data_IF_506985613060
#
_entry.id   IF_506985613060
#
_cell.length_a   1.000
_cell.length_b   1.000
_cell.length_c   1.000
_cell.angle_alpha   90.00
_cell.angle_beta   90.00
_cell.angle_gamma   90.00
#
_symmetry.space_group_name_H-M   'P 1'
#
loop_
_entity.id
_entity.type
_entity.pdbx_description
1 polymer ?
#
# COMPACT_ATOMS: atom_id res chain seq x y z
N UNK A 1 49.30 20.17 39.67
CA UNK A 1 49.72 21.50 39.03
C UNK A 1 50.25 22.25 37.93
N UNK A 2 49.69 23.35 37.38
CA UNK A 2 50.43 24.39 36.21
C UNK A 2 51.24 23.80 35.39
N UNK A 3 50.74 24.04 33.86
CA UNK A 3 50.25 24.85 32.78
C UNK A 3 51.85 25.04 32.11
N UNK A 4 51.55 25.11 30.71
CA UNK A 4 52.44 25.93 29.71
C UNK A 4 51.22 25.65 28.34
N UNK A 5 51.62 26.89 27.50
CA UNK A 5 51.12 27.74 27.22
C UNK A 5 51.09 27.90 25.88
N UNK A 6 50.00 29.15 25.27
CA UNK A 6 48.82 29.17 23.93
C UNK A 6 49.65 29.20 22.97
N UNK A 7 49.02 28.82 21.82
CA UNK A 7 48.52 29.47 20.58
C UNK A 7 49.12 28.78 19.01
N UNK A 8 47.95 28.85 18.31
CA UNK A 8 47.39 29.04 17.42
C UNK A 8 46.02 29.09 16.70
N UNK A 9 45.64 29.69 15.38
CA UNK A 9 44.46 30.39 15.59
C UNK A 9 43.47 29.58 14.37
N UNK A 10 42.06 29.18 14.60
CA UNK A 10 40.73 29.10 13.54
C UNK A 10 41.10 29.25 12.32
N UNK A 11 40.87 27.58 11.97
CA UNK A 11 40.11 28.04 10.19
C UNK A 11 38.54 27.68 10.53
N UNK A 12 37.13 28.63 10.06
CA UNK A 12 36.00 27.97 9.93
C UNK A 12 35.88 27.87 8.81
N UNK A 13 35.27 26.67 7.97
CA UNK A 13 35.02 26.72 6.73
C UNK A 13 33.52 27.04 6.80
N UNK A 14 32.56 28.45 6.30
CA UNK A 14 31.72 28.70 5.83
C UNK A 14 31.27 27.72 5.08
N UNK A 15 30.18 27.36 5.46
CA UNK A 15 28.78 26.47 4.18
C UNK A 15 27.08 26.88 4.74
N UNK A 16 27.05 28.03 4.10
CA UNK A 16 26.01 28.52 4.35
C UNK A 16 24.04 27.96 3.53
N UNK A 17 23.46 27.88 4.26
CA UNK A 17 22.69 27.17 3.29
C UNK A 17 22.37 27.61 2.06
N UNK A 18 21.36 26.41 1.56
CA UNK A 18 21.29 26.73 -0.26
C UNK A 18 19.81 26.93 0.13
N UNK A 19 19.80 28.42 -0.37
CA UNK A 19 17.93 28.56 -1.11
C UNK A 19 17.69 27.89 -1.95
N UNK A 20 16.68 27.40 -1.83
CA UNK A 20 15.84 26.97 -3.00
C UNK A 20 14.64 27.83 -3.19
N UNK A 21 14.89 28.49 -4.28
CA UNK A 21 14.03 29.73 -4.98
C UNK A 21 12.59 29.08 -5.40
N UNK A 22 11.73 30.21 -5.61
CA UNK A 22 10.32 29.92 -5.82
C UNK A 22 10.44 29.08 -7.13
N UNK A 23 9.46 27.82 -7.56
CA UNK A 23 9.40 27.60 -8.58
C UNK A 23 8.44 27.21 -9.46
N UNK A 24 8.30 27.88 -10.88
CA UNK A 24 7.81 28.65 -11.52
C UNK A 24 6.43 27.61 -12.40
N UNK A 25 5.37 27.60 -12.35
CA UNK A 25 4.09 26.43 -13.34
C UNK A 25 4.36 26.90 -15.23
N UNK A 26 4.23 25.98 -15.71
CA UNK A 26 4.18 26.54 -16.93
C UNK A 26 2.39 26.86 -17.24
N UNK A 27 2.79 28.09 -18.32
CA UNK A 27 1.54 29.07 -18.58
C UNK A 27 0.38 27.97 -19.59
N UNK A 28 -0.47 27.90 -19.20
CA UNK A 28 -2.02 27.10 -20.19
C UNK A 28 -2.84 27.73 -20.22
N UNK A 29 -2.94 28.74 -21.45
CA UNK A 29 -3.96 29.36 -21.91
C UNK A 29 -4.50 28.32 -22.87
N UNK A 30 -5.54 28.51 -23.43
CA UNK A 30 -6.49 27.93 -24.38
C UNK A 30 -6.56 25.91 -24.34
N UNK A 31 -7.77 25.91 -24.12
CA UNK A 31 -8.90 25.53 -24.57
C UNK A 31 -10.28 25.23 -23.81
N UNK A 32 -11.37 25.52 -24.62
CA UNK A 32 -12.45 25.38 -23.44
C UNK A 32 -13.62 24.77 -24.82
N UNK A 33 -14.77 24.15 -24.48
CA UNK A 33 -15.82 23.65 -24.63
C UNK A 33 -15.82 21.97 -25.38
N UNK A 34 -16.45 21.07 -25.00
CA UNK A 34 -17.57 20.94 -25.32
C UNK A 34 -18.61 19.37 -24.47
N UNK A 35 -19.18 19.42 -23.21
CA UNK A 35 -19.84 18.34 -22.90
C UNK A 35 -21.35 18.72 -22.70
N UNK A 36 -22.15 17.14 -23.63
CA UNK A 36 -23.58 17.28 -23.57
C UNK A 36 -23.98 16.51 -22.54
N UNK A 37 -24.89 17.30 -21.79
CA UNK A 37 -26.06 16.78 -21.41
C UNK A 37 -26.03 14.69 -21.16
N UNK A 38 -26.03 14.32 -20.44
CA UNK A 38 -27.04 12.93 -20.03
C UNK A 38 -27.10 12.50 -18.87
N UNK A 39 -28.14 13.06 -18.03
CA UNK A 39 -29.30 12.09 -17.27
C UNK A 39 -28.23 11.23 -15.75
N UNK A 40 -28.70 12.17 -14.95
CA UNK A 40 -28.80 11.40 -13.30
C UNK A 40 -29.96 11.16 -12.93
N UNK A 41 -30.03 9.65 -12.08
CA UNK A 41 -31.04 9.06 -11.21
C UNK A 41 -30.31 9.33 -9.52
N UNK A 42 -31.77 9.89 -8.88
CA UNK A 42 -30.71 9.81 -7.87
C UNK A 42 -31.27 8.78 -6.55
N UNK A 43 -30.35 8.05 -6.08
CA UNK A 43 -30.18 7.20 -4.74
C UNK A 43 -30.26 8.48 -3.50
N UNK A 44 -30.85 9.40 -3.01
CA UNK A 44 -31.02 10.10 -1.67
C UNK A 44 -30.89 9.38 -0.26
N UNK A 45 -29.61 9.21 -0.05
CA UNK A 45 -29.13 9.19 1.63
C UNK A 45 -28.99 10.36 2.33
N UNK A 46 -30.08 10.98 2.02
CA UNK A 46 -29.25 12.61 3.02
C UNK A 46 -29.12 12.27 4.25
N UNK A 47 -27.40 12.54 4.69
CA UNK A 47 -26.99 12.67 5.58
C UNK A 47 -28.07 13.82 6.31
N UNK A 48 -28.77 13.89 7.72
CA UNK A 48 -29.09 15.45 8.11
C UNK A 48 -27.93 16.49 8.34
N UNK A 49 -28.41 17.45 7.48
CA UNK A 49 -27.12 18.64 7.47
C UNK A 49 -26.71 18.88 9.10
N UNK A 50 -25.12 18.65 9.65
CA UNK A 50 -24.93 19.79 10.70
C UNK A 50 -24.32 20.77 10.32
N UNK A 51 -25.28 21.92 11.10
CA UNK A 51 -24.75 22.75 10.88
C UNK A 51 -23.49 23.69 10.88
N UNK A 52 -23.72 24.36 9.63
CA UNK A 52 -22.22 24.38 8.59
C UNK A 52 -21.72 25.84 9.22
N UNK A 53 -21.55 25.88 10.31
CA UNK A 53 -20.39 27.04 10.77
C UNK A 53 -18.94 26.45 10.65
N UNK A 54 -18.21 25.20 10.42
CA UNK A 54 -17.07 24.83 10.63
C UNK A 54 -17.33 24.01 8.82
N UNK A 55 -16.28 24.68 8.23
CA UNK A 55 -15.97 23.83 7.14
C UNK A 55 -15.13 22.45 6.77
N UNK A 56 -16.10 22.00 6.04
CA UNK A 56 -16.46 20.80 6.07
C UNK A 56 -14.37 19.87 5.97
N UNK A 57 -14.54 19.31 7.08
CA UNK A 57 -13.04 18.37 7.14
C UNK A 57 -13.01 17.32 5.87
N UNK A 58 -11.64 17.36 5.01
CA UNK A 58 -11.11 16.57 4.53
C UNK A 58 -10.63 15.01 4.88
N UNK A 59 -11.30 14.63 4.58
CA UNK A 59 -11.19 12.48 5.04
C UNK A 59 -11.02 11.75 3.67
N UNK A 60 -9.98 11.56 3.68
CA UNK A 60 -9.30 10.34 2.71
C UNK A 60 -9.26 8.79 3.50
N UNK A 61 -9.98 8.24 2.69
CA UNK A 61 -9.85 6.39 3.07
C UNK A 61 -9.06 5.64 1.88
N UNK A 62 -8.23 5.48 2.43
CA UNK A 62 -6.98 4.04 2.06
C UNK A 62 -7.45 2.63 2.60
N UNK A 63 -7.76 1.82 1.46
CA UNK A 63 -8.00 0.75 1.22
C UNK A 63 -6.58 -0.58 0.61
N UNK A 64 -6.05 0.36 0.13
CA UNK A 64 -4.74 -0.40 -0.79
C UNK A 64 -3.41 0.24 0.28
N UNK A 65 -2.68 0.75 -0.73
CA UNK A 65 -0.97 1.11 -0.55
C UNK A 65 -1.39 2.45 0.63
N UNK A 66 -2.40 2.85 0.68
CA UNK A 66 -2.24 3.81 1.78
C UNK A 66 -2.37 3.63 2.69
N UNK A 67 -3.22 1.94 3.60
CA UNK A 67 -2.45 1.58 4.53
C UNK A 67 -1.25 1.67 5.48
N UNK A 68 -0.56 1.27 4.61
CA UNK A 68 0.93 1.28 5.22
C UNK A 68 1.99 2.88 4.65
N UNK A 69 1.37 3.24 3.26
CA UNK A 69 2.47 4.46 2.90
C UNK A 69 1.26 5.39 2.78
N UNK A 70 0.94 6.09 4.32
CA UNK A 70 -0.03 7.49 4.16
C UNK A 70 0.28 8.33 3.31
N UNK A 71 -0.89 9.29 3.12
CA UNK A 71 -0.40 10.61 2.14
C UNK A 71 0.15 11.91 2.66
N UNK A 72 0.70 12.77 2.30
CA UNK A 72 1.18 13.95 3.35
C UNK A 72 0.12 14.43 3.50
N UNK A 73 0.77 15.41 4.62
CA UNK A 73 -0.04 16.11 4.96
C UNK A 73 -1.52 16.23 6.19
N UNK A 74 -1.35 15.14 6.47
CA UNK A 74 -2.00 14.41 7.32
C UNK A 74 -1.92 15.18 8.54
N UNK A 75 -3.41 15.13 9.62
CA UNK A 75 -2.80 15.35 11.08
C UNK A 75 -3.60 14.49 12.16
N UNK A 76 -4.45 13.60 11.41
CA UNK A 76 -5.29 12.51 12.02
C UNK A 76 -5.19 10.88 11.34
N UNK A 77 -5.05 10.02 11.81
CA UNK A 77 -4.72 8.83 11.01
C UNK A 77 -5.84 7.66 11.62
N UNK A 78 -6.76 7.11 11.44
CA UNK A 78 -8.07 6.27 12.04
C UNK A 78 -8.11 5.03 11.26
N UNK A 79 -7.81 3.73 12.40
CA UNK A 79 -8.70 2.77 11.50
C UNK A 79 -9.81 2.81 11.36
N UNK A 80 -10.81 1.84 10.66
CA UNK A 80 -12.11 1.55 10.92
C UNK A 80 -12.50 1.10 9.22
N UNK A 81 -13.79 1.13 8.88
CA UNK A 81 -14.04 0.61 7.39
C UNK A 81 -15.01 1.23 6.42
N UNK A 82 -15.37 0.76 5.61
CA UNK A 82 -16.66 1.41 4.88
C UNK A 82 -17.35 -0.44 4.46
N UNK A 83 -18.96 0.19 4.61
CA UNK A 83 -19.54 -1.00 3.77
C UNK A 83 -20.06 -0.95 2.55
N UNK A 84 -20.76 -1.86 2.09
CA UNK A 84 -20.76 -1.78 0.65
C UNK A 84 -20.17 -2.20 -0.77
N UNK A 85 -18.98 -2.47 -0.28
CA UNK A 85 -17.75 -2.92 -1.15
C UNK A 85 -17.25 -4.07 -0.70
N UNK A 86 -16.34 -4.82 -1.81
CA UNK A 86 -15.70 -5.45 -2.07
C UNK A 86 -14.21 -5.22 -2.42
N UNK A 87 -13.01 -5.59 -1.61
CA UNK A 87 -11.52 -5.88 -2.25
C UNK A 87 -11.01 -6.68 -3.07
N UNK A 88 -10.61 -6.17 -4.27
CA UNK A 88 -9.86 -7.20 -5.13
C UNK A 88 -8.81 -6.94 -5.58
N UNK A 89 -8.15 -7.60 -6.18
CA UNK A 89 -6.86 -7.55 -6.84
C UNK A 89 -7.03 -7.36 -8.31
N UNK A 90 -7.99 -6.71 -8.44
CA UNK A 90 -8.26 -6.72 -10.05
C UNK A 90 -8.34 -5.37 -10.90
N UNK A 91 -7.36 -4.80 -10.45
CA UNK A 91 -6.71 -3.49 -11.16
C UNK A 91 -5.54 -3.80 -11.76
N UNK A 92 -5.61 -3.61 -13.16
CA UNK A 92 -3.63 -3.66 -13.81
C UNK A 92 -3.28 -2.37 -13.20
N UNK A 93 -1.93 -2.35 -13.24
CA UNK A 93 -1.30 -1.63 -12.97
C UNK A 93 -0.41 -1.16 -13.63
N UNK A 94 0.11 -0.20 -14.03
CA UNK A 94 0.87 -0.27 -15.50
C UNK A 94 1.78 0.34 -14.81
N UNK A 95 2.17 1.39 -14.30
CA UNK A 95 3.08 2.42 -13.65
C UNK A 95 3.81 2.20 -12.36
N UNK A 96 3.06 1.37 -11.32
CA UNK A 96 3.66 0.95 -10.18
C UNK A 96 4.27 -0.60 -10.30
N UNK A 97 3.27 -1.36 -10.48
CA UNK A 97 3.83 -2.97 -10.32
C UNK A 97 3.45 -3.72 -11.30
N UNK A 98 3.33 -2.91 -12.24
CA UNK A 98 4.17 -3.49 -13.78
C UNK A 98 4.47 -2.39 -14.53
N UNK A 99 4.33 -2.53 -15.76
CA UNK A 99 4.96 -1.59 -16.84
C UNK A 99 3.85 -1.68 -17.78
N UNK A 100 3.53 -0.76 -18.69
CA UNK A 100 2.43 -0.79 -19.78
C UNK A 100 2.71 -2.44 -20.51
N UNK A 101 3.93 -2.98 -20.84
CA UNK A 101 3.51 -4.21 -21.80
C UNK A 101 3.57 -5.40 -20.88
N UNK A 102 3.70 -5.10 -19.38
CA UNK A 102 3.34 -6.40 -18.42
C UNK A 102 3.21 -5.57 -16.82
N UNK A 103 1.51 -5.46 -17.42
CA UNK A 103 0.66 -4.53 -15.93
C UNK A 103 0.27 -6.05 -14.84
N UNK A 104 0.75 -4.76 -13.65
CA UNK A 104 0.75 -5.82 -12.61
C UNK A 104 -0.65 -6.02 -12.11
N UNK A 105 -1.15 -6.02 -11.13
CA UNK A 105 -2.35 -6.37 -10.17
C UNK A 105 -1.98 -5.64 -8.95
N UNK A 106 -2.92 -4.47 -8.83
CA UNK A 106 -3.64 -3.82 -7.50
C UNK A 106 -4.57 -3.83 -6.76
N UNK A 107 -5.17 -3.30 -5.67
CA UNK A 107 -6.41 -3.86 -4.92
C UNK A 107 -7.14 -2.05 -5.40
N UNK A 108 -8.43 -2.92 -5.95
CA UNK A 108 -9.96 -1.89 -5.84
C UNK A 108 -10.74 -2.33 -5.05
N UNK A 109 -11.62 -1.38 -5.10
CA UNK A 109 -12.90 -1.76 -4.65
C UNK A 109 -14.15 -1.87 -5.49
N UNK A 110 -14.97 -2.23 -5.35
CA UNK A 110 -16.03 -2.63 -6.64
C UNK A 110 -17.46 -2.85 -5.27
N UNK A 111 -18.73 -2.05 -5.90
CA UNK A 111 -19.95 -2.18 -5.28
C UNK A 111 -20.13 -3.54 -4.61
N UNK A 112 -20.83 -3.59 -3.99
CA UNK A 112 -21.40 -4.99 -3.37
C UNK A 112 -22.39 -5.71 -4.55
N UNK A 113 -23.42 -5.03 -4.90
CA UNK A 113 -24.03 -5.39 -5.38
C UNK A 113 -24.04 -5.60 -6.78
N UNK A 114 -22.85 -5.09 -7.17
CA UNK A 114 -22.33 -5.32 -8.75
C UNK A 114 -21.25 -6.77 -8.50
N UNK A 115 -20.96 -7.06 -7.67
CA UNK A 115 -19.93 -8.00 -7.09
C UNK A 115 -20.90 -9.42 -7.11
N UNK A 116 -21.70 -9.22 -6.67
CA UNK A 116 -22.58 -10.49 -5.91
C UNK A 116 -23.00 -10.65 -7.16
N UNK A 117 -23.05 -10.02 -8.47
CA UNK A 117 -23.80 -10.47 -9.59
C UNK A 117 -22.31 -11.06 -10.77
N UNK A 118 -21.38 -11.47 -10.42
CA UNK A 118 -20.18 -12.00 -10.84
C UNK A 118 -19.57 -13.13 -10.74
N UNK A 119 -19.48 -13.97 -11.32
CA UNK A 119 -18.88 -15.21 -10.51
C UNK A 119 -16.98 -15.19 -10.64
N UNK A 120 -16.95 -14.67 -8.98
CA UNK A 120 -16.00 -15.02 -8.17
C UNK A 120 -15.96 -16.50 -7.82
N UNK A 121 -14.35 -16.35 -8.12
CA UNK A 121 -14.01 -18.08 -7.27
C UNK A 121 -13.75 -18.16 -5.46
N UNK A 122 -13.59 -16.68 -4.97
CA UNK A 122 -14.13 -16.38 -3.51
C UNK A 122 -15.70 -16.44 -3.72
N UNK A 123 -16.22 -17.17 -3.27
CA UNK A 123 -17.76 -17.50 -3.05
C UNK A 123 -18.22 -16.22 -2.13
N UNK A 124 -17.54 -15.72 -0.96
CA UNK A 124 -18.08 -14.63 0.04
C UNK A 124 -16.93 -14.12 -0.40
N UNK A 125 -17.51 -12.75 0.67
CA UNK A 125 -16.33 -11.82 1.15
C UNK A 125 -16.96 -10.56 2.40
N UNK A 126 -16.16 -10.22 3.00
CA UNK A 126 -16.71 -9.99 4.45
C UNK A 126 -17.00 -8.08 4.16
N UNK A 127 -18.35 -8.57 4.79
CA UNK A 127 -18.82 -7.69 4.99
C UNK A 127 -18.64 -5.92 4.96
N UNK A 128 -17.19 -5.66 5.69
CA UNK A 128 -16.67 -4.59 5.93
C UNK A 128 -15.41 -4.33 5.44
N UNK A 129 -15.08 -3.67 4.71
CA UNK A 129 -13.71 -3.28 3.81
C UNK A 129 -12.95 -2.32 5.02
N UNK A 130 -12.04 -3.09 5.55
CA UNK A 130 -11.49 -2.68 6.70
C UNK A 130 -9.71 -2.01 5.96
N UNK A 131 -9.75 -0.79 6.44
CA UNK A 131 -8.73 0.39 5.90
C UNK A 131 -8.66 1.65 7.07
N UNK A 132 -8.06 2.73 6.23
CA UNK A 132 -7.66 3.89 7.24
C UNK A 132 -8.50 5.44 6.74
N UNK A 133 -8.68 6.25 7.50
CA UNK A 133 -9.36 7.30 7.34
C UNK A 133 -8.15 8.15 7.86
N UNK A 134 -7.70 9.36 6.65
CA UNK A 134 -6.25 10.49 7.13
C UNK A 134 -7.54 11.39 7.08
N UNK A 135 -7.51 12.61 7.82
CA UNK A 135 -7.84 13.57 8.12
C UNK A 135 -6.35 14.62 7.19
N UNK A 136 -6.89 15.08 5.89
CA UNK A 136 -6.14 15.88 5.66
C UNK A 136 -5.86 17.67 6.19
N UNK A 137 -4.59 18.05 6.25
CA UNK A 137 -4.80 19.56 7.03
C UNK A 137 -5.67 20.44 5.46
N UNK A 138 -6.28 21.47 6.58
CA UNK A 138 -7.44 21.85 5.19
C UNK A 138 -6.66 22.78 4.60
N UNK A 139 -5.30 23.50 4.80
CA UNK A 139 -4.61 24.68 3.94
C UNK A 139 -3.35 23.60 3.17
N UNK A 140 -3.92 22.00 3.18
CA UNK A 140 -3.33 21.10 2.00
C UNK A 140 -4.25 20.10 1.22
N UNK A 141 -5.44 20.09 1.46
CA UNK A 141 -6.37 19.84 0.64
C UNK A 141 -6.40 19.93 -0.83
N UNK A 142 -5.59 21.01 -1.15
CA UNK A 142 -5.79 21.55 -2.77
C UNK A 142 -4.64 20.34 -3.69
N UNK A 143 -3.27 20.50 -2.48
CA UNK A 143 -1.95 20.13 -2.72
C UNK A 143 -2.31 18.34 -2.56
N UNK A 144 -2.60 17.83 -2.04
CA UNK A 144 -3.00 16.56 -1.66
C UNK A 144 -3.94 15.94 -3.25
N UNK A 145 -5.24 16.83 -3.22
CA UNK A 145 -5.71 16.16 -3.94
C UNK A 145 -5.30 16.33 -5.50
N UNK A 146 -4.18 16.97 -5.62
CA UNK A 146 -3.52 17.37 -6.82
C UNK A 146 -2.23 15.67 -6.85
N UNK A 147 -1.91 15.86 -6.26
CA UNK A 147 -1.55 14.90 -5.62
C UNK A 147 -1.78 13.54 -5.83
N UNK A 148 -2.94 12.94 -5.35
CA UNK A 148 -4.01 11.97 -5.87
C UNK A 148 -4.44 12.12 -7.06
N UNK A 149 -4.50 12.53 -7.56
CA UNK A 149 -4.74 13.08 -8.95
C UNK A 149 -3.87 12.01 -10.43
N UNK A 150 -2.69 12.61 -9.98
CA UNK A 150 -1.44 12.39 -10.61
C UNK A 150 -1.33 10.81 -10.17
N UNK A 151 -1.32 10.54 -9.04
CA UNK A 151 -1.14 8.79 -8.95
C UNK A 151 -2.09 8.31 -9.43
N UNK A 152 -3.70 8.89 -9.33
CA UNK A 152 -4.50 7.64 -9.69
C UNK A 152 -5.20 7.51 -10.89
N UNK A 153 -4.36 8.38 -12.11
CA UNK A 153 -4.22 8.71 -13.38
C UNK A 153 -4.80 7.85 -14.13
N UNK A 154 -4.97 6.50 -13.67
CA UNK A 154 -5.08 5.37 -14.41
C UNK A 154 -6.08 4.78 -14.40
N UNK A 155 -7.49 5.51 -14.59
CA UNK A 155 -8.98 4.87 -14.21
C UNK A 155 -9.75 4.64 -12.84
N UNK A 156 -9.10 5.51 -11.60
CA UNK A 156 -9.77 5.54 -10.98
C UNK A 156 -10.82 6.84 -10.73
N UNK A 157 -12.04 6.43 -9.60
CA UNK A 157 -12.64 7.54 -9.59
C UNK A 157 -12.86 8.45 -8.09
N UNK A 158 -13.75 8.94 -8.09
CA UNK A 158 -13.73 9.78 -7.25
C UNK A 158 -14.89 9.36 -6.37
N UNK A 159 -14.97 8.73 -5.10
CA UNK A 159 -16.21 8.78 -4.81
C UNK A 159 -16.23 8.90 -3.24
N UNK A 160 -17.75 9.33 -2.72
CA UNK A 160 -17.45 9.82 -1.42
C UNK A 160 -18.88 8.37 -0.77
N UNK A 161 -17.75 8.03 0.95
CA UNK A 161 -18.71 6.94 1.08
C UNK A 161 -18.98 7.11 3.07
N UNK A 162 -19.56 6.43 3.53
CA UNK A 162 -19.63 6.62 5.01
C UNK A 162 -17.90 5.62 5.64
N UNK A 163 -17.47 6.50 6.55
CA UNK A 163 -16.50 5.49 7.07
C UNK A 163 -16.96 4.94 8.15
N UNK A 164 -16.61 3.79 9.00
CA UNK A 164 -16.98 3.74 10.58
C UNK A 164 -15.92 3.56 11.61
N UNK A 165 -15.69 4.67 12.69
CA UNK A 165 -14.28 4.66 12.51
C UNK A 165 -14.12 3.01 13.91
N UNK A 166 -13.26 2.80 14.12
CA UNK A 166 -12.99 1.36 14.81
C UNK A 166 -13.37 1.40 16.40
N UNK A 167 -12.98 2.58 16.92
CA UNK A 167 -13.28 3.24 18.39
C UNK A 167 -14.27 3.47 18.59
N UNK A 168 -15.30 3.17 17.63
CA UNK A 168 -17.25 3.33 18.10
C UNK A 168 -17.41 4.70 17.74
N UNK A 169 -16.50 5.94 17.24
CA UNK A 169 -16.83 7.31 16.90
C UNK A 169 -18.03 7.50 15.89
N UNK A 170 -18.76 8.54 15.54
CA UNK A 170 -19.61 8.61 14.50
C UNK A 170 -19.04 8.19 13.36
N UNK A 171 -19.79 7.89 12.15
CA UNK A 171 -19.12 7.81 10.81
C UNK A 171 -19.16 9.33 10.21
N UNK A 172 -18.06 8.88 9.63
CA UNK A 172 -17.26 10.36 9.00
C UNK A 172 -17.64 10.08 7.29
N UNK A 173 -17.82 11.15 7.05
CA UNK A 173 -17.94 10.79 5.51
C UNK A 173 -16.60 10.95 4.89
N UNK A 174 -15.69 10.08 4.09
CA UNK A 174 -14.43 10.09 2.85
C UNK A 174 -14.70 9.85 2.11
N UNK A 175 -13.65 10.72 0.95
CA UNK A 175 -13.17 10.36 -0.35
C UNK A 175 -12.47 9.44 -0.17
N UNK A 176 -12.96 8.27 -1.52
CA UNK A 176 -12.52 7.13 -1.82
C UNK A 176 -11.91 7.30 -2.95
N UNK A 177 -10.66 6.73 -3.70
CA UNK A 177 -10.39 6.53 -5.35
C UNK A 177 -10.93 4.78 -5.64
N UNK A 178 -11.93 4.60 -6.41
CA UNK A 178 -12.10 3.37 -7.22
C UNK A 178 -11.85 3.21 -8.64
N UNK A 179 -11.53 2.02 -8.83
CA UNK A 179 -11.00 1.05 -10.03
C UNK A 179 -12.49 0.62 -10.49
N UNK A 180 -13.65 1.56 -11.22
CA UNK A 180 -14.70 1.02 -11.21
C UNK A 180 -14.40 -0.14 -12.58
N UNK A 181 -15.47 -0.86 -12.69
CA UNK A 181 -15.78 -1.88 -13.51
C UNK A 181 -15.85 -1.49 -14.89
N UNK A 182 -16.13 -0.29 -14.74
CA UNK A 182 -15.98 0.59 -16.51
C UNK A 182 -14.67 0.93 -16.83
N UNK A 183 -13.94 1.06 -15.91
CA UNK A 183 -12.22 1.42 -16.76
C UNK A 183 -11.93 -0.14 -17.27
N UNK A 184 -10.44 0.65 -18.22
CA UNK A 184 -9.87 -0.29 -19.09
C UNK A 184 -8.57 -1.48 -18.64
N UNK A 185 -8.47 -0.90 -17.11
CA UNK A 185 -7.66 -1.38 -16.26
C UNK A 185 -8.48 -2.37 -15.17
N UNK A 186 -9.95 -2.85 -15.44
CA UNK A 186 -10.19 -3.32 -14.68
C UNK A 186 -10.38 -4.99 -14.76
N UNK A 187 -9.85 -6.01 -14.59
CA UNK A 187 -9.79 -7.01 -14.85
C UNK A 187 -9.91 -8.13 -14.62
N UNK A 188 -10.94 -8.36 -13.38
CA UNK A 188 -11.70 -9.02 -13.09
C UNK A 188 -13.14 -9.66 -13.26
N UNK A 189 -13.35 -10.32 -12.98
CA UNK A 189 -13.25 -11.45 -12.13
C UNK A 189 -11.81 -12.35 -12.79
N UNK A 190 -10.96 -13.31 -11.49
CA UNK A 190 -9.69 -13.63 -12.84
C UNK A 190 -9.27 -14.77 -11.18
N UNK A 191 -8.95 -16.45 -11.94
CA UNK A 191 -9.07 -17.17 -10.81
C UNK A 191 -7.54 -16.84 -9.99
N UNK A 192 -7.93 -17.30 -8.66
CA UNK A 192 -7.19 -17.02 -7.64
C UNK A 192 -5.47 -17.50 -7.97
N UNK A 193 -5.39 -18.33 -8.24
CA UNK A 193 -3.79 -19.29 -8.31
C UNK A 193 -3.37 -18.69 -9.64
N UNK A 194 -3.60 -18.12 -11.10
CA UNK A 194 -3.35 -17.55 -12.50
C UNK A 194 -3.35 -15.86 -11.68
N UNK A 195 -3.99 -15.52 -10.98
CA UNK A 195 -3.49 -14.30 -10.30
C UNK A 195 -2.00 -14.29 -9.37
N UNK A 196 -2.27 -14.86 -8.33
CA UNK A 196 -1.03 -15.22 -7.19
C UNK A 196 0.58 -15.25 -8.49
N UNK A 197 -0.15 -15.79 -9.38
CA UNK A 197 1.30 -16.53 -10.46
C UNK A 197 1.72 -15.07 -11.27
N UNK A 198 0.58 -14.09 -11.59
CA UNK A 198 1.13 -12.88 -12.11
C UNK A 198 1.62 -12.08 -11.22
N UNK A 199 1.06 -12.20 -10.29
CA UNK A 199 1.55 -11.10 -8.97
C UNK A 199 2.68 -11.01 -8.58
N UNK A 200 3.23 -12.72 -8.30
CA UNK A 200 4.54 -13.03 -8.21
C UNK A 200 5.47 -12.79 -9.53
N UNK A 201 5.83 -12.51 -10.55
CA UNK A 201 6.09 -12.61 -11.66
C UNK A 201 5.97 -10.71 -12.28
N UNK A 202 5.28 -9.82 -11.48
CA UNK A 202 5.04 -9.13 -12.32
C UNK A 202 5.59 -8.01 -11.00
N UNK A 203 6.35 -6.57 -12.01
CA UNK A 203 7.58 -5.95 -11.22
C UNK A 203 7.01 -4.24 -12.32
N UNK A 204 7.21 -3.04 -11.22
CA UNK A 204 7.24 -2.25 -11.96
C UNK A 204 8.27 -1.02 -11.20
N UNK A 205 8.15 0.03 -11.53
CA UNK A 205 9.10 1.18 -10.59
C UNK A 205 9.31 1.25 -9.70
N UNK A 206 7.71 1.00 -8.58
CA UNK A 206 7.59 1.14 -7.53
C UNK A 206 7.80 -0.29 -6.45
N UNK A 207 8.63 -1.24 -7.13
CA UNK A 207 9.03 -2.60 -6.72
C UNK A 207 8.46 -3.65 -7.67
N UNK A 208 8.49 -4.59 -6.36
CA UNK A 208 7.54 -5.96 -7.02
C UNK A 208 6.38 -6.12 -6.61
N UNK A 209 5.57 -6.59 -7.59
CA UNK A 209 4.14 -6.64 -7.37
C UNK A 209 3.80 -7.49 -6.44
N UNK A 210 3.95 -8.56 -5.77
CA UNK A 210 4.24 -9.66 -4.58
C UNK A 210 4.27 -8.73 -3.09
N UNK A 211 5.60 -7.75 -2.97
CA UNK A 211 5.46 -6.93 -2.31
C UNK A 211 4.54 -5.96 -1.59
N UNK A 212 3.93 -5.72 -2.27
CA UNK A 212 2.41 -4.44 -2.36
C UNK A 212 1.49 -5.52 -1.89
N UNK A 213 1.21 -6.74 -2.36
CA UNK A 213 0.09 -7.73 -1.65
C UNK A 213 0.86 -8.16 -0.18
N UNK A 214 1.65 -8.63 -0.38
CA UNK A 214 2.51 -8.87 1.03
C UNK A 214 2.22 -7.58 1.99
N UNK A 215 2.99 -6.19 1.56
CA UNK A 215 2.60 -5.49 2.74
C UNK A 215 1.08 -5.32 3.02
N UNK A 216 0.43 -5.70 2.01
CA UNK A 216 -1.29 -5.09 2.53
C UNK A 216 -1.90 -6.04 3.17
N UNK A 217 -1.58 -7.69 3.46
CA UNK A 217 -1.48 -8.46 3.84
C UNK A 217 -1.86 -8.05 5.61
N UNK A 218 -0.29 -8.35 5.86
CA UNK A 218 0.28 -7.50 7.14
C UNK A 218 -0.19 -6.37 7.31
N UNK A 219 -0.58 -5.19 6.68
CA UNK A 219 -1.31 -4.01 6.99
C UNK A 219 -2.74 -4.12 7.98
N UNK A 220 -3.15 -5.09 7.07
CA UNK A 220 -4.55 -5.30 7.29
C UNK A 220 -4.87 -6.14 8.84
N UNK A 221 -3.89 -7.43 8.82
CA UNK A 221 -3.64 -8.12 9.87
C UNK A 221 -3.28 -6.53 11.26
N UNK A 222 -2.82 -6.14 11.12
CA UNK A 222 -2.54 -4.57 11.89
C UNK A 222 -3.16 -4.48 12.61
N UNK A 223 -4.40 -3.58 11.72
CA UNK A 223 -5.24 -2.92 11.89
C UNK A 223 -6.33 -3.19 13.12
N UNK A 224 -6.72 -3.93 12.82
CA UNK A 224 -7.51 -4.43 13.96
C UNK A 224 -7.66 -6.32 13.90
N UNK A 225 -8.55 -6.99 15.51
CA UNK A 225 -8.13 -8.32 15.50
C UNK A 225 -8.91 -8.64 14.21
N UNK A 226 -10.10 -8.08 13.68
CA UNK A 226 -11.22 -8.53 12.79
C UNK A 226 -11.25 -8.00 11.44
N UNK A 227 -9.92 -7.32 10.98
CA UNK A 227 -9.53 -6.45 9.68
C UNK A 227 -8.67 -7.07 8.91
N UNK A 228 -8.61 -8.59 8.78
CA UNK A 228 -8.01 -9.54 7.93
C UNK A 228 -9.07 -9.65 6.44
N UNK A 229 -8.54 -10.01 5.36
CA UNK A 229 -9.56 -10.01 4.29
C UNK A 229 -9.24 -11.35 3.73
N UNK A 230 -10.17 -11.84 3.52
CA UNK A 230 -9.98 -13.68 3.06
C UNK A 230 -9.53 -13.68 1.20
N UNK A 231 -9.47 -12.57 0.64
CA UNK A 231 -8.87 -12.43 -0.72
C UNK A 231 -7.82 -12.42 -1.01
N UNK A 232 -7.43 -11.16 0.30
CA UNK A 232 -5.72 -10.81 0.29
C UNK A 232 -5.13 -11.52 0.94
N UNK A 233 -5.51 -12.51 2.29
CA UNK A 233 -4.43 -13.43 2.47
C UNK A 233 -4.64 -14.81 1.90
N UNK A 234 -5.85 -15.28 0.98
CA UNK A 234 -5.65 -16.74 0.20
C UNK A 234 -4.55 -16.19 -0.90
N UNK A 235 -4.49 -14.84 -1.40
CA UNK A 235 -3.50 -14.74 -2.48
C UNK A 235 -2.16 -14.48 -1.94
N UNK A 236 -1.70 -14.19 -0.22
CA UNK A 236 -0.92 -13.98 -0.39
C UNK A 236 -0.08 -14.99 0.34
N UNK A 237 -0.90 -16.29 0.66
CA UNK A 237 -0.48 -17.48 1.01
C UNK A 237 -0.02 -17.55 -0.30
N UNK A 238 -0.52 -18.12 -1.46
CA UNK A 238 -0.07 -18.38 -2.53
C UNK A 238 0.94 -18.36 -3.25
N UNK A 239 0.95 -16.80 -3.31
CA UNK A 239 2.30 -16.67 -2.93
C UNK A 239 3.91 -16.76 -2.19
N UNK A 240 3.37 -16.84 -1.21
CA UNK A 240 4.63 -17.56 -0.20
C UNK A 240 4.92 -19.37 -0.51
N UNK A 241 3.97 -19.51 -0.95
CA UNK A 241 4.17 -21.23 -1.18
C UNK A 241 4.49 -21.00 -2.85
N UNK A 242 4.49 -19.99 -3.72
CA UNK A 242 5.08 -19.98 -4.89
C UNK A 242 6.95 -19.47 -4.76
N UNK A 243 6.81 -18.58 -3.74
CA UNK A 243 8.36 -18.41 -3.28
C UNK A 243 9.08 -19.85 -3.03
N UNK A 244 8.49 -20.60 -1.43
CA UNK A 244 8.88 -21.52 -1.20
C UNK A 244 9.73 -22.53 -2.32
N UNK A 245 8.43 -22.94 -3.60
CA UNK A 245 8.61 -23.75 -4.59
C UNK A 245 10.37 -22.94 -5.19
N UNK A 246 10.00 -21.80 -5.70
CA UNK A 246 11.01 -21.66 -6.43
C UNK A 246 12.69 -21.40 -5.37
N UNK A 247 12.55 -21.37 -4.46
CA UNK A 247 14.04 -21.14 -3.50
C UNK A 247 14.07 -22.90 -3.63
N UNK A 248 12.93 -23.83 -3.34
CA UNK A 248 13.81 -25.26 -3.21
C UNK A 248 13.99 -25.46 -4.94
N UNK A 249 13.48 -25.24 -5.71
CA UNK A 249 13.93 -25.85 -7.36
C UNK A 249 15.59 -25.08 -7.36
N UNK A 250 15.81 -23.53 -6.46
CA UNK A 250 17.19 -23.02 -6.69
C UNK A 250 17.78 -23.91 -5.79
N UNK A 251 17.72 -24.54 -4.69
CA UNK A 251 18.44 -25.26 -3.60
C UNK A 251 19.06 -26.89 -4.63
N UNK A 252 17.92 -27.16 -5.43
CA UNK A 252 17.84 -28.63 -5.53
C UNK A 252 18.94 -28.72 -7.32
N UNK A 253 18.97 -27.58 -7.98
CA UNK A 253 19.79 -27.18 -9.03
C UNK A 253 21.07 -26.53 -8.45
N UNK A 254 21.69 -26.17 -7.36
CA UNK A 254 22.69 -25.66 -6.94
C UNK A 254 23.40 -26.11 -5.49
N UNK A 255 23.10 -27.98 -5.96
CA UNK A 255 23.66 -28.42 -5.01
C UNK A 255 25.21 -28.08 -3.82
N UNK A 256 25.67 -27.28 -4.06
CA UNK A 256 26.93 -26.66 -3.76
C UNK A 256 26.92 -25.58 -2.53
N UNK A 257 26.72 -25.77 -1.16
CA UNK A 257 27.39 -25.33 0.00
C UNK A 257 26.18 -25.98 1.25
N UNK A 258 26.57 -27.52 0.89
CA UNK A 258 26.13 -27.90 2.19
C UNK A 258 27.49 -29.14 2.71
N UNK A 259 28.44 -29.08 2.99
CA UNK A 259 29.38 -30.12 3.59
C UNK A 259 30.05 -30.29 4.60
N UNK A 260 29.45 -30.50 6.06
CA UNK A 260 30.35 -31.24 6.91
C UNK A 260 31.63 -30.28 7.37
N UNK A 261 31.13 -29.69 8.93
CA UNK A 261 32.54 -30.64 9.64
C UNK A 261 31.66 -31.17 10.49
N UNK A 262 32.01 -32.65 10.12
CA UNK A 262 32.11 -33.84 11.28
C UNK A 262 33.37 -34.19 11.74
N UNK A 263 33.44 -33.32 12.96
CA UNK A 263 34.88 -34.13 13.96
C UNK A 263 34.52 -35.33 14.34
N UNK A 264 35.47 -35.76 13.72
CA UNK A 264 36.06 -37.56 14.06
C UNK A 264 37.15 -37.28 14.66
N UNK A 265 37.55 -37.50 16.64
CA UNK A 265 38.66 -37.05 16.75
C UNK A 265 39.05 -38.50 17.38
N UNK A 266 39.76 -39.67 17.03
CA UNK A 266 40.63 -40.72 17.80
C UNK A 266 41.62 -40.91 17.71
N UNK A 267 41.87 -40.70 19.08
CA UNK A 267 42.87 -41.11 19.69
C UNK A 267 44.56 -41.29 19.15
N UNK A 268 45.47 -41.03 20.03
CA UNK A 268 46.53 -42.14 20.21
C UNK A 268 47.97 -41.04 21.40
N UNK A 269 48.48 -41.24 22.38
CA UNK A 269 48.22 -42.28 23.49
C UNK A 269 49.62 -41.92 24.69
N UNK A 270 49.62 -41.69 25.43
CA UNK A 270 51.13 -42.13 26.51
C UNK A 270 52.40 -40.78 26.17
N UNK A 271 52.64 -40.87 27.17
CA UNK A 271 53.12 -41.63 28.53
C UNK A 271 53.54 -40.22 29.37
N UNK A 272 53.52 -40.59 30.74
CA UNK A 272 54.36 -40.34 32.17
C UNK A 272 55.71 -39.57 32.20
N UNK A 273 55.47 -38.94 33.47
CA UNK A 273 56.47 -39.07 34.66
C UNK A 273 55.90 -37.96 36.09
N UNK A 274 56.51 -38.39 36.86
CA UNK A 274 56.13 -38.56 38.80
C UNK A 274 56.23 -36.41 38.85
N UNK A 275 56.03 -36.54 40.35
CA UNK A 275 56.35 -35.31 41.01
C UNK A 275 57.38 -35.23 41.96
N UNK A 276 58.34 -34.17 42.18
CA UNK A 276 59.51 -33.90 43.36
C UNK A 276 58.76 -32.89 44.02
N UNK A 277 59.00 -33.37 45.09
CA UNK A 277 58.91 -33.11 46.15
C UNK A 277 58.92 -31.41 46.49
#
# INVERSE_FOLDING_TARGET
MKKGPLGKVLGHGNSGPVEVGPWDPPDTRQESFLFTQSRQLPILFTMPDQDSSQPSEFWLYGYGSLIWKPPPHFDRRIPGWVDGYVRRFWQASEDHRGTPEAPGRVATLIERSYWEQLTDSHDSAPERVWGVAYRIIPEKVAEVKEYLDIREINGYTIHYAPFHPADGSPPIRTLVYIGTPDNEQFVGPQDPQELAEHIFRSQGPSGLNKDYLLSLDTALSELAPDSGDYHIHDLARRVRELEKNCEDETKLLNPTTSVHQQKHSTEEAEEIEEPHH
#
